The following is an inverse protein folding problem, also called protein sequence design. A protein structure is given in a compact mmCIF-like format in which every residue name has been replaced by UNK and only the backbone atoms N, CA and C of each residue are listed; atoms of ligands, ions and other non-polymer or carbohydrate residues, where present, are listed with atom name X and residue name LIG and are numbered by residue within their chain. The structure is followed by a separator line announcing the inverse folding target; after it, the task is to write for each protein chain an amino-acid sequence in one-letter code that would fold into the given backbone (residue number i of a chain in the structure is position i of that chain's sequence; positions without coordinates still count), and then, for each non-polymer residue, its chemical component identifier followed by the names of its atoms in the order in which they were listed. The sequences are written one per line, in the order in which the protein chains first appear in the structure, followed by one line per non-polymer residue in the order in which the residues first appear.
data_IF_433866845428
#
_entry.id   IF_433866845428
#
_cell.length_a   1.000
_cell.length_b   1.000
_cell.length_c   1.000
_cell.angle_alpha   90.00
_cell.angle_beta   90.00
_cell.angle_gamma   90.00
#
_symmetry.space_group_name_H-M   'P 1'
#
loop_
_entity.id
_entity.type
_entity.pdbx_description
1 polymer ?
#
# COMPACT_ATOMS: atom_id res chain seq x y z
N UNK A 1 -13.48 9.19 17.32
CA UNK A 1 -13.12 8.41 16.46
C UNK A 1 -13.74 6.52 16.65
N UNK A 2 -14.73 6.16 15.96
CA UNK A 2 -15.09 5.06 16.50
C UNK A 2 -14.09 3.47 16.09
N UNK A 3 -14.36 2.80 16.67
CA UNK A 3 -13.49 1.40 16.39
C UNK A 3 -13.05 0.77 14.64
N UNK A 4 -13.94 1.14 14.06
CA UNK A 4 -13.77 1.01 12.44
C UNK A 4 -12.50 1.98 11.97
N UNK A 5 -12.92 3.59 12.66
CA UNK A 5 -12.13 4.55 11.98
C UNK A 5 -10.64 4.28 12.49
N UNK A 6 -10.35 3.82 13.70
CA UNK A 6 -8.94 3.38 14.22
C UNK A 6 -8.33 2.62 13.83
N UNK A 7 -9.09 1.29 13.13
CA UNK A 7 -8.44 0.22 12.19
C UNK A 7 -8.29 0.99 11.04
N UNK A 8 -8.90 1.40 10.32
CA UNK A 8 -8.94 2.08 8.79
C UNK A 8 -7.42 3.17 9.07
N UNK A 9 -7.44 3.68 10.39
CA UNK A 9 -6.32 5.24 10.25
C UNK A 9 -5.29 4.00 10.93
N UNK A 10 -5.16 2.87 11.39
CA UNK A 10 -3.83 1.85 11.58
C UNK A 10 -3.84 1.14 10.16
N UNK A 11 -4.25 0.93 9.17
CA UNK A 11 -3.95 0.34 7.67
C UNK A 11 -3.43 1.81 6.73
N UNK A 12 -3.78 3.26 6.88
CA UNK A 12 -3.22 3.65 6.42
C UNK A 12 -1.95 4.37 6.63
N UNK A 13 -1.55 4.02 8.42
CA UNK A 13 -0.25 4.46 8.60
C UNK A 13 0.83 3.35 8.43
N UNK A 14 -0.25 2.18 8.12
CA UNK A 14 1.10 1.01 7.68
C UNK A 14 1.27 0.76 6.12
N UNK A 15 0.05 1.62 5.65
CA UNK A 15 0.55 2.05 3.68
C UNK A 15 1.61 2.92 4.15
N UNK A 16 1.76 4.10 4.96
CA UNK A 16 2.84 5.15 4.77
C UNK A 16 3.80 4.66 5.44
N UNK A 17 4.14 3.50 6.33
CA UNK A 17 5.27 2.93 6.59
C UNK A 17 6.08 2.25 6.05
N UNK A 18 5.18 1.41 5.36
CA UNK A 18 5.71 0.23 4.38
C UNK A 18 6.01 1.29 2.85
N UNK A 19 5.59 2.17 2.65
CA UNK A 19 5.96 2.86 1.62
C UNK A 19 7.31 3.68 1.96
N UNK A 20 7.24 4.36 2.72
CA UNK A 20 8.86 4.67 3.54
C UNK A 20 9.51 3.81 3.61
N UNK A 21 9.52 2.67 4.33
CA UNK A 21 10.50 1.71 4.10
C UNK A 21 10.36 1.22 2.96
N UNK A 22 10.02 0.82 1.75
CA UNK A 22 10.51 0.59 0.43
C UNK A 22 11.55 1.61 -0.11
N UNK A 23 11.20 2.89 0.30
CA UNK A 23 11.56 4.09 -0.62
C UNK A 23 13.10 4.30 0.19
N UNK A 24 13.34 3.66 1.89
CA UNK A 24 14.37 4.15 2.02
C UNK A 24 15.49 2.71 1.92
N UNK A 25 14.40 1.59 2.50
CA UNK A 25 15.34 0.47 1.91
C UNK A 25 15.57 -0.68 1.01
N UNK A 26 15.15 -0.36 0.34
CA UNK A 26 14.79 -1.20 -1.04
C UNK A 26 15.91 -0.95 -2.17
N UNK A 27 16.47 -1.90 -2.76
CA UNK A 27 16.97 -1.83 -3.89
C UNK A 27 16.22 -1.20 -4.66
N UNK A 28 16.89 -0.46 -5.44
CA UNK A 28 15.93 0.55 -6.57
C UNK A 28 14.87 -0.16 -7.26
N UNK A 29 15.12 -1.58 -7.72
CA UNK A 29 14.51 -2.12 -8.95
C UNK A 29 13.66 -2.44 -8.27
N UNK A 30 13.53 -2.71 -6.80
CA UNK A 30 12.43 -3.63 -6.57
C UNK A 30 11.66 -2.90 -5.46
N UNK A 31 12.06 -0.97 -5.33
CA UNK A 31 10.81 -0.42 -4.51
C UNK A 31 9.30 -0.70 -4.85
N UNK A 32 9.05 -0.72 -6.12
CA UNK A 32 7.75 -0.85 -6.90
C UNK A 32 7.07 -1.91 -6.50
N UNK A 33 7.95 -3.46 -6.40
CA UNK A 33 7.55 -4.87 -6.05
C UNK A 33 6.94 -4.52 -4.42
N UNK A 34 8.16 -3.60 -3.47
CA UNK A 34 7.62 -3.72 -2.30
C UNK A 34 6.16 -2.52 -2.27
N UNK A 35 6.16 -1.36 -2.94
CA UNK A 35 4.76 -0.95 -2.97
C UNK A 35 3.46 -1.41 -3.04
N UNK A 36 3.79 -2.19 -3.60
CA UNK A 36 2.64 -2.48 -4.55
C UNK A 36 2.21 -4.10 -3.55
N UNK A 37 3.26 -4.66 -2.93
CA UNK A 37 2.71 -5.51 -1.74
C UNK A 37 2.16 -4.87 -0.67
N UNK A 38 2.94 -3.74 -0.23
CA UNK A 38 2.15 -2.72 0.70
C UNK A 38 0.97 -2.39 0.56
N UNK A 39 1.30 -1.96 -1.06
CA UNK A 39 -0.82 -1.41 -1.08
C UNK A 39 -1.70 -2.59 -0.30
N UNK A 40 -1.60 -3.86 -1.54
CA UNK A 40 -2.17 -4.96 -1.11
C UNK A 40 -2.60 -5.27 0.03
N UNK A 41 -1.28 -5.18 0.99
CA UNK A 41 -1.70 -5.70 2.45
C UNK A 41 -2.62 -4.43 3.08
N UNK A 42 -2.80 -2.94 2.64
CA UNK A 42 -3.59 -2.31 3.11
C UNK A 42 -4.98 -1.98 2.80
N UNK A 43 -4.81 -2.49 1.43
CA UNK A 43 -6.42 -3.12 0.98
C UNK A 43 -6.83 -4.33 1.89
N UNK A 44 -6.35 -5.44 1.78
CA UNK A 44 -6.74 -6.45 3.02
C UNK A 44 -7.56 -6.17 3.88
N UNK A 45 -6.54 -5.27 4.70
CA UNK A 45 -6.54 -4.28 6.18
C UNK A 45 -7.46 -3.57 6.23
N UNK A 46 -8.12 -3.04 5.18
CA UNK A 46 -9.35 -2.13 5.38
C UNK A 46 -10.72 -2.86 4.94
N UNK A 47 -10.82 -3.99 4.33
CA UNK A 47 -11.67 -4.78 4.12
C UNK A 47 -12.11 -5.56 5.19
N UNK A 48 -10.86 -6.01 5.69
CA UNK A 48 -10.58 -6.66 7.27
C UNK A 48 -12.17 -5.80 8.67
N UNK A 49 -11.07 -4.40 8.57
CA UNK A 49 -11.55 -3.45 9.23
C UNK A 49 -12.99 -3.16 9.15
N UNK A 50 -13.53 -3.51 8.28
CA UNK A 50 -15.23 -3.04 7.56
C UNK A 50 -15.54 -4.44 7.35
N UNK A 51 -15.22 -5.00 7.70
CA UNK A 51 -15.63 -6.38 7.79
C UNK A 51 -17.22 -6.28 8.84
N UNK A 52 -17.08 -6.01 9.96
CA UNK A 52 -17.73 -5.97 11.15
C UNK A 52 -19.42 -5.07 11.03
N UNK A 53 -19.33 -4.36 9.86
CA UNK A 53 -20.16 -3.33 9.21
C UNK A 53 -21.19 -4.13 8.89
N UNK A 54 -22.69 -3.92 9.13
CA UNK A 54 -23.31 -4.80 9.32
C UNK A 54 -24.33 -5.00 8.05
N UNK A 55 -23.73 -3.88 7.01
CA UNK A 55 -24.49 -4.17 5.34
C UNK A 55 -23.17 -4.49 4.83
N UNK A 56 -22.84 -5.52 4.51
CA UNK A 56 -22.03 -5.40 3.19
C UNK A 56 -22.05 -4.68 1.85
N UNK A 57 -23.28 -4.52 1.60
CA UNK A 57 -23.52 -3.27 0.46
C UNK A 57 -23.90 -1.76 1.10
N UNK A 58 -23.37 -1.76 2.28
CA UNK A 58 -22.92 -0.50 2.73
C UNK A 58 -22.35 0.72 2.06
N UNK A 59 -22.72 2.03 1.46
CA UNK A 59 -21.99 3.11 0.85
C UNK A 59 -21.09 2.85 0.82
N UNK A 60 -20.44 2.75 2.29
CA UNK A 60 -19.12 3.53 2.55
C UNK A 60 -18.29 2.09 2.27
N UNK A 61 -18.55 1.10 1.84
CA UNK A 61 -17.87 -0.27 1.72
C UNK A 61 -17.82 -0.39 0.13
N UNK A 62 -18.53 -0.12 -0.31
CA UNK A 62 -18.28 -0.08 -1.69
C UNK A 62 -17.80 1.35 -2.13
N UNK A 63 -17.85 2.21 -1.56
CA UNK A 63 -16.99 3.91 -1.59
C UNK A 63 -15.33 3.30 -1.41
N UNK A 64 -14.66 2.73 -0.43
CA UNK A 64 -13.95 2.45 -0.27
C UNK A 64 -13.20 1.24 -1.35
N UNK A 65 -14.35 0.06 -1.55
CA UNK A 65 -13.44 -0.39 -2.55
C UNK A 65 -13.61 -0.34 -3.78
N UNK A 66 -14.45 0.58 -4.38
CA UNK A 66 -14.57 0.85 -5.66
C UNK A 66 -13.37 1.95 -5.99
N UNK A 67 -12.65 2.97 -4.57
CA UNK A 67 -11.82 3.78 -4.75
C UNK A 67 -10.92 3.52 -4.66
N UNK A 68 -10.32 2.61 -4.37
CA UNK A 68 -9.34 1.66 -4.41
C UNK A 68 -9.11 1.00 -5.81
N UNK A 69 -10.22 0.32 -5.77
CA UNK A 69 -10.40 -0.86 -6.90
C UNK A 69 -10.21 0.23 -8.85
N UNK A 70 -10.78 1.41 -8.26
CA UNK A 70 -11.09 2.62 -9.47
C UNK A 70 -9.79 3.45 -10.23
N UNK A 71 -9.36 3.59 -8.64
CA UNK A 71 -8.16 4.62 -8.27
C UNK A 71 -7.10 4.12 -8.97
N UNK A 72 -6.74 2.61 -8.27
CA UNK A 72 -5.40 2.32 -8.19
C UNK A 72 -5.42 0.71 -8.97
N UNK A 73 -6.87 -0.04 -9.02
CA UNK A 73 -6.87 -1.35 -10.08
C UNK A 73 -5.88 -1.51 -11.27
N UNK A 74 -6.20 -0.79 -11.67
CA UNK A 74 -5.92 -0.36 -13.79
C UNK A 74 -4.48 0.23 -13.83
N UNK A 75 -3.98 0.99 -13.11
CA UNK A 75 -2.80 1.96 -12.75
C UNK A 75 -1.89 0.60 -11.76
N UNK A 76 -2.27 -0.08 -10.71
CA UNK A 76 -1.87 -1.11 -10.10
C UNK A 76 -1.36 -2.19 -11.18
N UNK A 77 -2.28 -2.51 -11.63
CA UNK A 77 -2.47 -3.87 -12.66
C UNK A 77 -1.06 -4.06 -13.53
N UNK A 78 -0.98 -2.85 -14.39
CA UNK A 78 0.11 -2.41 -15.19
C UNK A 78 1.42 -2.79 -14.20
N UNK A 79 1.35 -1.56 -13.19
CA UNK A 79 2.92 -1.11 -12.71
C UNK A 79 3.40 -2.49 -11.59
N UNK A 80 2.64 -2.96 -11.24
CA UNK A 80 2.38 -4.27 -10.09
C UNK A 80 2.92 -5.57 -10.65
N UNK A 81 2.51 -5.76 -12.08
CA UNK A 81 2.67 -7.09 -12.26
C UNK A 81 2.43 -8.41 -11.15
N UNK A 82 3.41 -9.28 -11.23
CA UNK A 82 3.33 -10.35 -10.85
C UNK A 82 3.18 -10.02 -9.49
N UNK A 83 3.60 -8.98 -8.51
CA UNK A 83 3.13 -8.53 -7.22
C UNK A 83 1.75 -7.87 -6.91
N UNK A 84 0.53 -7.96 -7.71
CA UNK A 84 -0.77 -8.11 -8.08
C UNK A 84 -1.42 -8.80 -6.73
N UNK A 85 -2.40 -8.41 -6.58
CA UNK A 85 -3.81 -8.89 -5.27
C UNK A 85 -3.71 -10.25 -5.69
N UNK A 86 -3.47 -11.17 -4.12
CA UNK A 86 -3.91 -12.59 -4.41
C UNK A 86 -2.56 -13.21 -5.09
N UNK A 87 -1.37 -12.47 -5.71
CA UNK A 87 -0.19 -13.37 -5.66
C UNK A 87 0.41 -14.12 -4.42
N UNK A 88 1.11 -14.99 -5.06
CA UNK A 88 2.09 -15.85 -3.96
C UNK A 88 3.49 -14.53 -3.63
N UNK A 89 3.68 -13.79 -4.82
CA UNK A 89 5.16 -13.12 -4.92
C UNK A 89 5.38 -11.78 -3.94
N UNK A 90 4.36 -11.83 -3.34
CA UNK A 90 4.35 -10.57 -2.27
C UNK A 90 4.58 -11.35 -0.63
N UNK A 91 4.44 -12.59 -0.96
CA UNK A 91 4.82 -13.58 0.50
C UNK A 91 6.28 -14.03 -0.03
N UNK A 92 6.54 -14.26 -0.97
CA UNK A 92 8.50 -14.67 -1.34
C UNK A 92 9.07 -13.58 -1.17
N UNK A 93 8.53 -12.07 -1.07
CA UNK A 93 9.97 -10.87 -1.17
C UNK A 93 10.01 -10.99 0.29
N UNK A 94 12.04 -11.15 0.10
CA UNK A 94 12.46 -10.73 1.29
C UNK A 94 11.78 -9.56 2.39
N UNK A 95 11.75 -9.69 3.61
CA UNK A 95 11.11 -8.29 4.76
C UNK A 95 12.64 -7.77 4.22
N UNK A 96 12.26 -5.94 4.29
CA UNK A 96 13.29 -4.98 4.43
C UNK A 96 13.52 -4.73 6.07
N UNK A 97 14.65 -4.05 6.68
CA UNK A 97 15.40 -3.78 7.41
C UNK A 97 13.97 -2.47 7.65
N UNK A 98 13.78 -2.39 9.08
CA UNK A 98 12.79 -1.63 9.18
C UNK A 98 13.84 -0.13 9.61
N UNK A 99 13.27 1.16 9.28
CA UNK A 99 13.51 2.47 9.21
C UNK A 99 14.34 2.82 10.32
N UNK A 100 15.84 2.99 10.31
CA UNK A 100 16.58 3.61 11.38
C UNK A 100 15.51 5.07 12.69
N UNK A 101 16.25 4.99 13.66
CA UNK A 101 15.67 5.66 14.36
C UNK A 101 16.33 7.17 13.89
N UNK A 102 15.60 8.27 13.36
CA UNK A 102 15.41 9.42 13.13
C UNK A 102 15.87 9.45 11.67
N UNK A 103 15.30 8.61 10.75
CA UNK A 103 15.34 8.67 9.23
C UNK A 103 14.82 9.88 8.78
N UNK A 104 15.12 10.33 7.16
CA UNK A 104 14.18 11.65 6.72
C UNK A 104 12.66 10.63 6.51
N UNK A 105 11.65 11.41 7.34
CA UNK A 105 10.37 10.53 6.61
C UNK A 105 9.69 11.84 6.25
N UNK A 106 9.50 11.56 5.01
CA UNK A 106 8.06 12.77 4.38
C UNK A 106 7.22 12.68 5.15
N UNK A 107 6.18 13.77 5.23
CA UNK A 107 4.57 13.80 5.75
C UNK A 107 3.98 13.41 4.65
N UNK A 108 4.36 13.30 3.42
CA UNK A 108 2.98 13.39 2.38
C UNK A 108 3.07 12.28 1.59
N UNK A 109 2.46 11.22 1.50
CA UNK A 109 1.86 10.11 0.70
C UNK A 109 1.89 10.56 -0.79
N UNK A 110 1.98 11.95 -1.27
CA UNK A 110 1.95 11.83 -2.44
C UNK A 110 3.42 12.18 -2.95
N UNK A 111 4.33 12.30 -1.76
CA UNK A 111 5.63 12.42 -2.28
C UNK A 111 6.27 11.01 -2.32
N UNK A 112 5.72 10.33 -1.60
CA UNK A 112 6.40 8.51 -1.68
C UNK A 112 5.73 7.81 -2.92
N UNK A 113 4.54 8.45 -3.58
CA UNK A 113 3.67 8.08 -4.35
C UNK A 113 5.21 8.46 -5.52
N UNK A 114 5.04 9.81 -5.74
CA UNK A 114 6.55 10.18 -6.77
C UNK A 114 7.59 9.72 -6.38
N UNK A 115 8.53 9.14 -5.48
CA UNK A 115 9.63 8.67 -5.05
C UNK A 115 9.25 6.93 -6.04
N UNK A 116 8.36 6.56 -5.43
CA UNK A 116 7.89 5.11 -6.27
C UNK A 116 8.25 5.30 -7.76
N UNK A 117 7.00 5.84 -8.00
CA UNK A 117 6.71 6.23 -9.29
C UNK A 117 8.59 6.52 -9.88
N UNK A 118 9.18 6.88 -9.80
CA UNK A 118 10.27 7.99 -9.87
C UNK A 118 11.71 6.67 -9.94
N UNK A 119 11.00 5.69 -9.49
CA UNK A 119 11.87 4.60 -9.23
C UNK A 119 11.99 4.00 -10.84
N UNK A 120 10.81 3.22 -11.48
CA UNK A 120 10.44 2.88 -12.38
C UNK A 120 11.02 3.85 -13.57
N UNK A 121 11.48 4.62 -13.81
CA UNK A 121 11.83 6.26 -14.80
C UNK A 121 13.50 5.75 -15.72
N UNK A 122 13.93 4.81 -14.28
CA UNK A 122 15.82 4.61 -14.83
C UNK A 122 15.93 2.98 -15.46
N UNK A 123 14.96 2.19 -15.58
CA UNK A 123 15.10 1.16 -16.50
C UNK A 123 15.43 1.29 -18.09
N UNK A 124 15.66 1.94 -18.04
CA UNK A 124 17.03 2.55 -19.92
C UNK A 124 18.43 2.33 -19.49
#
# INVERSE_FOLDING_TARGET
MNSVGKELHSCIGNLYNGLQTAVSNAPREEIVSYACCTYHSTVECAETALAGCEDPDSPAREYITSVMERVFGQVLGLVCGPYSRGSTSCQQIPPLPPLAAGADRTSSLIELAIEVASSLRKKN
#
